data_IF_450555870634
#
_entry.id   IF_450555870634
#
_cell.length_a   1.000
_cell.length_b   1.000
_cell.length_c   1.000
_cell.angle_alpha   90.00
_cell.angle_beta   90.00
_cell.angle_gamma   90.00
#
_symmetry.space_group_name_H-M   'P 1'
#
loop_
_entity.id
_entity.type
_entity.pdbx_description
1 polymer ?
#
# COMPACT_ATOMS: atom_id res chain seq x y z
N UNK A 1 -18.03 5.00 -6.73
CA UNK A 1 -17.50 5.47 -5.49
C UNK A 1 -16.11 5.72 -6.01
N UNK A 2 -15.31 6.44 -5.69
CA UNK A 2 -13.79 6.44 -5.90
C UNK A 2 -12.92 5.72 -5.44
N UNK A 3 -12.47 4.84 -5.97
CA UNK A 3 -11.12 4.03 -5.48
C UNK A 3 -9.98 4.10 -5.77
N UNK A 4 -8.85 3.98 -4.94
CA UNK A 4 -7.08 4.55 -5.60
C UNK A 4 -6.81 3.66 -5.67
N UNK A 5 -5.90 3.03 -6.53
CA UNK A 5 -5.07 2.30 -6.39
C UNK A 5 -3.82 2.46 -6.68
N UNK A 6 -2.88 1.77 -5.80
CA UNK A 6 -1.48 2.74 -5.26
C UNK A 6 -0.53 1.62 -5.04
N UNK A 7 0.10 1.40 -6.41
CA UNK A 7 1.16 0.74 -6.63
C UNK A 7 2.83 0.83 -6.97
N UNK A 8 3.49 0.02 -6.68
CA UNK A 8 5.29 0.10 -7.48
C UNK A 8 5.04 0.19 -9.04
N UNK A 9 4.45 0.50 -9.80
CA UNK A 9 4.45 0.84 -11.00
C UNK A 9 4.26 -1.16 -11.93
N UNK A 10 3.90 -2.10 -11.35
CA UNK A 10 4.00 -3.48 -11.63
C UNK A 10 2.10 -3.64 -12.63
N UNK A 11 2.10 -4.88 -13.14
CA UNK A 11 0.80 -5.32 -13.80
C UNK A 11 -0.21 -5.44 -12.79
N UNK A 12 -0.26 -5.50 -11.45
CA UNK A 12 -1.48 -5.92 -10.83
C UNK A 12 -1.97 -4.57 -10.51
N UNK A 13 -1.21 -3.67 -10.25
CA UNK A 13 -2.34 -2.12 -10.18
C UNK A 13 -2.57 -1.83 -11.00
N UNK A 14 -2.05 -1.55 -12.62
CA UNK A 14 -3.09 -1.74 -13.67
C UNK A 14 -3.85 -2.69 -13.92
N UNK A 15 -3.60 -4.01 -13.93
CA UNK A 15 -4.84 -5.05 -13.88
C UNK A 15 -6.16 -4.61 -13.15
N UNK A 16 -5.35 -4.20 -11.74
CA UNK A 16 -6.79 -4.12 -10.43
C UNK A 16 -7.31 -2.58 -10.89
N UNK A 17 -6.89 -1.52 -11.27
CA UNK A 17 -7.12 -0.36 -11.80
C UNK A 17 -8.30 -0.55 -13.09
N UNK A 18 -7.80 -1.56 -13.88
CA UNK A 18 -8.73 -1.50 -14.83
C UNK A 18 -10.29 -2.51 -14.67
N UNK A 19 -9.88 -3.66 -13.50
CA UNK A 19 -11.22 -4.35 -13.44
C UNK A 19 -12.05 -3.46 -11.95
N UNK A 20 -11.44 -2.61 -11.49
CA UNK A 20 -12.41 -1.45 -10.83
C UNK A 20 -13.24 -0.72 -11.94
N UNK A 21 -12.42 -0.14 -12.77
CA UNK A 21 -13.18 0.82 -13.90
C UNK A 21 -14.36 -0.07 -14.69
N UNK A 22 -14.13 -1.08 -14.91
CA UNK A 22 -15.21 -2.29 -15.53
C UNK A 22 -16.27 -2.76 -14.45
N UNK A 23 -16.00 -2.40 -13.28
CA UNK A 23 -17.46 -2.36 -12.75
C UNK A 23 -18.34 -1.35 -12.22
N UNK A 24 -17.89 -0.14 -12.92
CA UNK A 24 -18.66 1.03 -13.31
C UNK A 24 -17.98 1.97 -12.07
N UNK A 25 -17.03 1.76 -11.19
CA UNK A 25 -16.18 2.64 -10.53
C UNK A 25 -15.08 3.67 -10.96
N UNK A 26 -15.08 4.97 -10.41
CA UNK A 26 -14.36 6.03 -10.76
C UNK A 26 -12.73 5.56 -9.83
N UNK A 27 -11.63 5.77 -10.72
CA UNK A 27 -10.16 5.03 -10.49
C UNK A 27 -9.61 6.06 -10.53
N UNK A 28 -8.54 5.84 -9.50
CA UNK A 28 -7.49 6.88 -9.69
C UNK A 28 -5.91 5.56 -9.74
N UNK A 29 -5.46 6.03 -10.08
CA UNK A 29 -3.94 5.38 -10.29
C UNK A 29 -2.95 6.35 -9.43
N UNK A 30 -1.69 6.01 -8.24
CA UNK A 30 -0.99 6.69 -8.35
C UNK A 30 -0.20 5.13 -8.92
N UNK A 31 1.29 5.45 -9.36
CA UNK A 31 2.64 4.65 -9.47
C UNK A 31 3.48 5.15 -8.68
N UNK A 32 4.31 4.39 -7.93
CA UNK A 32 5.47 4.55 -7.46
C UNK A 32 6.19 3.82 -7.73
N UNK A 33 7.17 4.03 -9.00
CA UNK A 33 8.45 3.38 -9.03
C UNK A 33 9.54 2.99 -8.70
N UNK A 34 9.32 4.06 -7.88
CA UNK A 34 10.92 4.04 -7.05
C UNK A 34 10.56 3.52 -5.25
N UNK A 35 9.40 2.99 -4.98
CA UNK A 35 8.58 3.26 -3.84
C UNK A 35 7.94 4.23 -3.51
N UNK A 36 6.79 3.76 -2.67
CA UNK A 36 5.73 4.89 -1.81
C UNK A 36 6.22 5.71 -1.02
N UNK A 37 7.46 5.93 -0.38
CA UNK A 37 7.98 7.11 0.26
C UNK A 37 8.56 7.85 -1.10
N UNK A 38 8.84 7.74 -2.51
CA UNK A 38 8.61 8.77 -3.18
C UNK A 38 7.45 9.74 -3.65
N UNK A 39 6.66 9.44 -2.64
CA UNK A 39 5.19 10.20 -3.16
C UNK A 39 5.03 11.78 -1.97
N UNK A 40 4.69 12.73 -2.14
CA UNK A 40 4.48 13.76 -0.82
C UNK A 40 3.83 13.38 -0.55
N UNK A 41 3.27 14.04 0.79
CA UNK A 41 1.90 14.07 1.75
C UNK A 41 0.48 14.65 0.73
N UNK A 42 1.18 15.49 -0.09
CA UNK A 42 0.16 16.50 -0.81
C UNK A 42 -0.16 15.46 -2.10
N UNK A 43 0.62 14.69 -2.91
CA UNK A 43 0.04 14.30 -3.82
C UNK A 43 -0.20 12.72 -3.44
N UNK A 44 -0.31 12.28 -2.22
CA UNK A 44 -1.09 11.37 -1.96
C UNK A 44 -2.62 12.15 -1.29
N UNK A 45 -2.51 13.22 -1.10
CA UNK A 45 -3.92 13.77 0.15
C UNK A 45 -4.88 14.01 -1.36
N UNK A 46 -4.08 14.59 -2.71
CA UNK A 46 -4.47 14.87 -4.16
C UNK A 46 -5.39 13.99 -4.55
N UNK A 47 -4.31 12.75 -4.62
CA UNK A 47 -4.96 11.74 -5.09
C UNK A 47 -5.72 10.95 -4.47
N UNK A 48 -5.90 10.89 -2.87
CA UNK A 48 -7.18 10.06 -1.83
C UNK A 48 -8.12 11.26 -1.74
N UNK A 49 -8.23 12.53 -2.60
CA UNK A 49 -9.80 13.28 -2.64
C UNK A 49 -10.83 12.73 -2.69
N UNK A 50 -11.91 12.55 -2.08
CA UNK A 50 -13.17 12.04 -2.26
C UNK A 50 -12.72 10.05 -2.17
N UNK A 51 -11.87 9.70 -1.89
CA UNK A 51 -11.23 8.68 -1.98
C UNK A 51 -12.45 7.79 -1.06
N UNK A 52 -12.60 6.46 -1.18
CA UNK A 52 -13.73 5.76 -0.28
C UNK A 52 -12.89 4.38 0.13
N UNK A 53 -11.97 3.98 -1.27
CA UNK A 53 -11.43 2.82 -1.25
C UNK A 53 -10.08 2.76 -1.70
N UNK A 54 -8.78 2.40 -0.97
CA UNK A 54 -8.12 2.25 -1.14
C UNK A 54 -6.93 0.46 -1.33
N UNK A 55 -7.25 0.54 -2.87
CA UNK A 55 -6.42 -0.82 -2.68
C UNK A 55 -4.84 -0.53 -3.21
N UNK A 56 -4.01 -1.50 -2.31
CA UNK A 56 -2.38 -1.09 -2.48
C UNK A 56 -1.39 -2.51 -2.58
N UNK A 57 -1.60 -2.86 -4.02
CA UNK A 57 -1.12 -4.52 -4.37
C UNK A 57 0.66 -4.11 -4.54
N UNK A 58 1.26 -2.65 -4.04
CA UNK A 58 2.46 -2.77 -4.02
C UNK A 58 2.83 -3.81 -3.04
N UNK A 59 3.98 -4.46 -3.47
CA UNK A 59 4.79 -5.48 -2.83
C UNK A 59 5.84 -4.74 -1.47
N UNK A 60 5.67 -5.13 -0.55
CA UNK A 60 6.74 -4.80 0.52
C UNK A 60 7.84 -5.47 0.05
N UNK A 61 9.01 -4.06 0.31
CA UNK A 61 10.39 -4.35 0.37
C UNK A 61 10.48 -6.20 0.77
N UNK A 62 11.40 -7.05 -0.23
CA UNK A 62 12.11 -7.91 0.37
C UNK A 62 12.94 -8.06 1.72
N UNK A 63 12.95 -8.74 2.87
CA UNK A 63 13.28 -8.50 4.28
C UNK A 63 14.80 -8.84 4.01
N UNK A 64 15.18 -9.41 2.56
CA UNK A 64 16.81 -10.71 3.12
C UNK A 64 17.71 -9.82 3.84
N UNK A 65 17.75 -8.56 4.33
CA UNK A 65 18.00 -7.81 5.73
C UNK A 65 17.37 -6.97 6.45
N UNK A 66 16.97 -7.51 7.59
CA UNK A 66 16.44 -7.20 8.31
C UNK A 66 16.31 -5.77 8.74
N UNK A 67 15.45 -4.84 8.04
CA UNK A 67 15.41 -3.18 8.59
C UNK A 67 16.24 -2.64 7.22
N UNK A 68 15.91 -2.47 6.07
CA UNK A 68 16.73 -2.27 5.16
C UNK A 68 16.38 -0.53 5.68
N UNK A 69 17.49 0.19 5.95
CA UNK A 69 17.72 1.29 6.40
C UNK A 69 17.79 2.08 4.92
N UNK A 70 17.47 3.03 4.32
CA UNK A 70 17.77 3.62 3.30
C UNK A 70 19.22 3.69 3.16
N UNK A 71 19.67 4.30 2.24
CA UNK A 71 21.20 4.63 2.21
C UNK A 71 21.47 5.62 2.94
N UNK A 72 20.48 6.13 3.74
CA UNK A 72 20.39 6.76 4.74
C UNK A 72 20.15 6.96 6.22
N UNK A 73 19.65 5.38 6.49
CA UNK A 73 20.30 5.14 8.33
C UNK A 73 18.40 4.88 8.34
N UNK A 74 17.76 5.42 7.64
CA UNK A 74 16.26 5.44 8.12
C UNK A 74 15.37 4.01 7.66
N UNK A 75 14.06 3.48 8.73
CA UNK A 75 13.82 2.33 8.10
C UNK A 75 12.64 2.74 7.85
N UNK A 76 12.41 2.47 5.95
CA UNK A 76 10.80 3.07 5.09
C UNK A 76 9.91 2.38 5.85
N UNK A 77 8.73 3.34 6.35
CA UNK A 77 7.38 3.34 6.86
C UNK A 77 6.57 3.97 5.50
N UNK A 78 6.79 3.40 4.59
CA UNK A 78 5.78 3.55 3.59
C UNK A 78 4.47 2.99 3.75
N UNK A 79 3.76 1.78 4.02
CA UNK A 79 2.60 1.79 4.64
C UNK A 79 2.12 2.43 5.79
N UNK A 80 3.06 3.10 6.84
CA UNK A 80 2.39 4.23 7.93
C UNK A 80 2.23 5.20 7.09
N UNK A 81 3.09 5.88 6.00
CA UNK A 81 2.43 6.99 5.93
C UNK A 81 1.40 6.81 4.94
N UNK A 82 0.97 5.83 3.95
CA UNK A 82 0.13 5.84 3.19
C UNK A 82 -1.47 5.36 3.75
N UNK A 83 -1.41 4.91 5.02
CA UNK A 83 -2.15 4.83 5.73
C UNK A 83 -2.59 6.13 6.63
N UNK A 84 -1.81 7.07 7.36
CA UNK A 84 -2.21 8.15 7.96
C UNK A 84 -2.53 9.18 7.25
N UNK A 85 -2.14 9.11 5.65
CA UNK A 85 -2.78 9.99 4.68
C UNK A 85 -4.35 9.29 4.12
N UNK A 86 -4.81 8.27 4.06
CA UNK A 86 -5.78 7.31 4.20
C UNK A 86 -6.76 8.05 4.71
N UNK A 87 -6.52 7.69 6.27
CA UNK A 87 -7.65 7.99 7.34
C UNK A 87 -7.65 9.46 7.35
N UNK A 88 -6.69 10.60 7.22
CA UNK A 88 -6.94 11.60 6.82
C UNK A 88 -8.01 11.89 5.52
N UNK A 89 -7.99 11.87 4.75
CA UNK A 89 -8.80 11.73 3.58
C UNK A 89 -10.23 11.16 4.23
N UNK A 90 -10.77 10.33 5.03
CA UNK A 90 -11.67 9.92 5.35
C UNK A 90 -11.87 8.63 4.32
N UNK A 91 -10.95 8.11 3.81
CA UNK A 91 -10.93 6.71 3.42
C UNK A 91 -11.83 5.10 4.01
N UNK A 92 -12.67 4.80 3.73
CA UNK A 92 -13.22 3.77 4.50
C UNK A 92 -12.67 2.58 4.70
N UNK A 93 -12.04 1.85 3.53
CA UNK A 93 -11.27 0.44 3.28
C UNK A 93 -10.27 0.64 2.56
N UNK A 94 -9.56 -0.06 3.35
CA UNK A 94 -8.22 -0.18 2.96
C UNK A 94 -7.78 -1.75 2.74
N UNK A 95 -7.68 -2.29 1.21
CA UNK A 95 -7.11 -3.33 0.36
C UNK A 95 -6.24 -3.65 0.16
N UNK A 96 -5.08 -4.47 1.07
CA UNK A 96 -3.25 -4.55 0.79
C UNK A 96 -3.49 -6.41 0.02
N UNK A 97 -2.86 -6.26 -0.74
CA UNK A 97 -1.89 -7.55 -1.18
C UNK A 97 -1.18 -8.31 -0.26
N UNK A 98 -1.35 -9.81 0.16
CA UNK A 98 -0.82 -10.53 1.08
C UNK A 98 -0.81 -11.34 0.65
N UNK A 99 0.16 -12.17 0.83
CA UNK A 99 0.43 -13.85 0.88
C UNK A 99 0.25 -15.07 1.61
N UNK A 100 -0.52 -16.24 1.10
CA UNK A 100 -0.72 -17.34 2.19
C UNK A 100 0.26 -17.73 3.24
N UNK A 101 -0.30 -17.96 4.23
CA UNK A 101 0.48 -18.59 5.21
C UNK A 101 1.92 -17.42 5.66
N UNK A 102 1.37 -16.26 5.18
CA UNK A 102 2.38 -15.07 6.12
C UNK A 102 2.18 -15.37 7.48
N UNK A 103 1.67 -15.57 8.38
CA UNK A 103 1.77 -15.87 9.85
C UNK A 103 2.58 -17.00 10.13
N UNK A 104 2.34 -18.43 9.28
CA UNK A 104 3.07 -19.35 9.97
C UNK A 104 4.49 -19.53 9.18
N UNK A 105 5.08 -18.99 8.10
CA UNK A 105 6.26 -19.13 7.46
C UNK A 105 6.95 -18.01 7.50
N UNK A 106 7.80 -17.44 9.10
CA UNK A 106 8.23 -16.59 9.32
C UNK A 106 9.43 -16.30 9.64
N UNK A 107 10.27 -17.53 8.72
CA UNK A 107 11.73 -17.78 8.66
C UNK A 107 12.20 -17.69 7.70
N UNK A 108 11.47 -16.81 6.71
CA UNK A 108 11.65 -15.89 5.08
C UNK A 108 11.52 -14.84 5.60
N UNK A 109 12.16 -13.55 4.96
CA UNK A 109 12.40 -12.37 5.07
C UNK A 109 10.85 -11.73 4.56
N UNK A 110 10.86 -12.12 3.15
CA UNK A 110 9.73 -11.86 2.38
C UNK A 110 8.56 -11.94 3.52
N UNK A 111 7.82 -13.07 3.47
CA UNK A 111 6.40 -13.55 4.53
C UNK A 111 6.86 -12.18 6.44
N UNK A 112 7.94 -12.46 6.72
CA UNK A 112 7.91 -11.64 7.62
C UNK A 112 7.46 -9.62 7.49
N UNK A 113 8.10 -9.04 6.09
CA UNK A 113 7.63 -7.75 5.70
C UNK A 113 6.02 -8.43 5.33
N UNK A 114 5.86 -9.02 4.75
CA UNK A 114 4.18 -9.01 4.19
C UNK A 114 3.27 -9.33 6.32
N UNK A 115 3.89 -10.00 7.13
CA UNK A 115 3.09 -9.69 8.77
C UNK A 115 3.32 -8.59 9.17
N UNK A 116 4.16 -7.95 9.41
CA UNK A 116 4.12 -6.70 9.06
C UNK A 116 3.29 -5.73 8.73
N UNK A 117 3.41 -5.74 7.75
CA UNK A 117 2.28 -4.87 7.09
C UNK A 117 1.09 -4.86 7.27
N UNK A 118 0.46 -6.55 7.32
CA UNK A 118 -0.61 -6.46 7.85
C UNK A 118 -1.05 -6.28 9.40
N UNK A 119 -0.09 -6.79 10.29
CA UNK A 119 -0.32 -5.82 11.29
C UNK A 119 -0.35 -4.27 11.71
N UNK A 120 -0.05 -3.66 10.70
CA UNK A 120 0.38 -2.86 10.92
C UNK A 120 -1.70 -2.07 10.64
N UNK A 121 -1.61 -2.43 9.30
CA UNK A 121 -3.09 -2.05 8.55
C UNK A 121 -3.83 -2.47 9.73
N UNK A 122 -3.82 -3.65 10.03
CA UNK A 122 -5.07 -3.77 11.21
C UNK A 122 -5.42 -3.38 12.44
N UNK A 123 -3.84 -2.71 12.99
CA UNK A 123 -3.51 -1.31 13.75
C UNK A 123 -3.84 0.01 13.70
N UNK A 124 -3.95 0.26 12.02
CA UNK A 124 -5.00 1.94 12.12
C UNK A 124 -5.98 1.99 12.55
N UNK A 125 -7.17 0.58 12.45
CA UNK A 125 -8.14 1.11 12.13
C UNK A 125 -9.57 1.37 11.13
N UNK A 126 -8.48 1.32 10.20
CA UNK A 126 -8.71 1.28 8.72
C UNK A 126 -9.62 0.20 8.28
N UNK A 127 -10.92 0.11 7.67
CA UNK A 127 -11.61 -1.60 7.66
C UNK A 127 -10.90 -1.81 6.97
#
# INVERSE_FOLDING_TARGET
MKVVVVDDGGLMGVETALGVRDHGQEVGMVQAPRGLDSLTPKEFADALNGCAVVIDPAHPPSQATGTVPTRDGRVRDDTGHLLRTAIAAGVRQHVCLSAVGVGRVRAEGAFRAVYAREAMIERSGIS
#
